data_IF_102284830946
#
_entry.id   IF_102284830946
#
_cell.length_a   1.000
_cell.length_b   1.000
_cell.length_c   1.000
_cell.angle_alpha   90.00
_cell.angle_beta   90.00
_cell.angle_gamma   90.00
#
_symmetry.space_group_name_H-M   'P 1'
#
loop_
_entity.id
_entity.type
_entity.pdbx_description
1 polymer ?
#
# COMPACT_ATOMS: atom_id res chain seq x y z
N UNK A 1 6.17 18.82 -6.29
CA UNK A 1 7.23 18.39 -7.13
C UNK A 1 8.07 19.13 -7.93
N UNK A 2 8.12 19.76 -9.22
CA UNK A 2 7.94 20.49 -9.97
C UNK A 2 9.31 21.90 -9.48
N UNK A 3 8.47 22.82 -8.77
CA UNK A 3 8.86 23.96 -8.37
C UNK A 3 9.55 23.70 -7.00
N UNK A 4 9.37 22.53 -6.51
CA UNK A 4 10.05 22.32 -4.93
C UNK A 4 12.04 21.65 -5.28
N UNK A 5 11.55 20.70 -6.20
CA UNK A 5 12.86 19.91 -6.54
C UNK A 5 13.06 19.53 -7.91
N UNK A 6 12.59 20.46 -8.61
CA UNK A 6 12.72 20.13 -10.22
C UNK A 6 12.90 19.39 -11.31
N UNK A 7 11.96 18.42 -11.03
CA UNK A 7 10.83 17.34 -11.82
C UNK A 7 10.67 17.97 -12.61
N UNK A 8 10.81 17.29 -14.27
CA UNK A 8 10.08 17.46 -14.96
C UNK A 8 8.42 17.54 -14.67
N UNK A 9 7.93 18.78 -15.37
CA UNK A 9 6.35 18.80 -15.00
C UNK A 9 5.48 17.20 -15.80
N UNK A 10 5.89 17.06 -16.91
CA UNK A 10 5.16 15.62 -17.68
C UNK A 10 5.86 14.71 -16.34
N UNK A 11 6.84 14.67 -15.60
CA UNK A 11 7.13 13.22 -15.03
C UNK A 11 6.42 13.42 -13.44
N UNK A 12 6.26 14.98 -13.36
CA UNK A 12 5.19 15.08 -11.97
C UNK A 12 3.52 14.61 -11.97
N UNK A 13 3.48 15.12 -13.44
CA UNK A 13 2.39 14.28 -13.79
C UNK A 13 2.11 13.52 -13.49
N UNK A 14 2.85 12.34 -14.55
CA UNK A 14 2.88 10.90 -14.25
C UNK A 14 2.87 10.36 -12.80
N UNK A 15 3.73 10.75 -11.91
CA UNK A 15 3.73 10.30 -10.60
C UNK A 15 2.14 10.40 -9.47
N UNK A 16 1.91 11.54 -9.90
CA UNK A 16 0.27 11.76 -9.51
C UNK A 16 -0.35 10.84 -9.73
N UNK A 17 -0.37 10.46 -10.91
CA UNK A 17 -1.36 9.41 -11.50
C UNK A 17 -1.56 8.31 -11.11
N UNK A 18 -0.04 8.20 -10.50
CA UNK A 18 0.59 6.54 -10.28
C UNK A 18 0.47 6.44 -9.11
N UNK A 19 0.40 7.82 -8.01
CA UNK A 19 0.01 8.01 -6.49
C UNK A 19 -1.38 7.58 -6.77
N UNK A 20 -2.23 8.14 -7.53
CA UNK A 20 -3.66 8.16 -7.37
C UNK A 20 -3.89 6.36 -7.60
N UNK A 21 -3.51 5.51 -8.45
CA UNK A 21 -3.78 4.05 -8.88
C UNK A 21 -3.47 3.38 -7.78
N UNK A 22 -2.33 3.54 -6.80
CA UNK A 22 -2.32 2.88 -5.82
C UNK A 22 -3.82 3.26 -4.40
N UNK A 23 -3.97 4.40 -4.38
CA UNK A 23 -5.12 4.66 -3.51
C UNK A 23 -6.74 4.10 -4.16
N UNK A 24 -6.47 4.05 -5.42
CA UNK A 24 -7.60 3.02 -6.12
C UNK A 24 -7.49 2.02 -5.68
N UNK A 25 -6.31 1.11 -6.19
CA UNK A 25 -6.29 -0.10 -5.85
C UNK A 25 -6.52 -0.43 -4.39
N UNK A 26 -5.91 -0.11 -3.31
CA UNK A 26 -6.04 -0.71 -2.30
C UNK A 26 -7.11 -0.10 -1.80
N UNK A 27 -7.80 1.04 -2.08
CA UNK A 27 -9.17 1.33 -1.58
C UNK A 27 -10.46 0.28 -2.15
N UNK A 28 -10.17 -0.25 -3.24
CA UNK A 28 -10.83 -1.59 -3.46
C UNK A 28 -10.39 -2.94 -2.54
N UNK A 29 -9.23 -3.12 -2.29
CA UNK A 29 -8.72 -4.27 -1.91
C UNK A 29 -8.75 -3.60 -0.29
N UNK A 30 -9.71 -3.46 0.31
CA UNK A 30 -10.00 -2.98 1.56
C UNK A 30 -11.17 -3.49 1.57
N UNK A 31 -12.17 -3.78 0.48
CA UNK A 31 -13.20 -4.60 0.43
C UNK A 31 -12.79 -6.20 0.39
N UNK A 32 -11.32 -6.86 0.83
CA UNK A 32 -11.22 -7.87 0.68
C UNK A 32 -10.35 -8.30 1.99
N UNK A 33 -10.67 -7.46 3.13
CA UNK A 33 -9.73 -7.62 4.45
C UNK A 33 -10.42 -8.96 4.89
N UNK A 34 -10.04 -9.70 4.52
CA UNK A 34 -10.54 -11.50 5.35
C UNK A 34 -9.23 -12.26 5.64
N UNK A 35 -9.96 -13.52 6.59
CA UNK A 35 -8.36 -14.50 6.71
C UNK A 35 -8.37 -15.52 5.93
N UNK A 36 -7.98 -16.63 6.02
CA UNK A 36 -7.88 -17.80 5.79
C UNK A 36 -8.26 -19.01 6.92
N UNK A 37 -8.53 -19.68 6.49
CA UNK A 37 -8.68 -21.35 7.00
C UNK A 37 -7.46 -22.09 6.39
N UNK A 38 -6.26 -22.39 6.84
CA UNK A 38 -5.56 -23.37 6.53
C UNK A 38 -5.36 -24.85 6.57
N UNK A 39 -5.61 -26.26 6.25
CA UNK A 39 -5.34 -27.35 6.50
C UNK A 39 -4.35 -27.88 7.49
N UNK A 40 -4.29 -27.98 9.11
CA UNK A 40 -3.37 -28.15 10.03
C UNK A 40 -2.42 -29.33 9.90
N UNK A 41 -1.22 -29.22 10.37
CA UNK A 41 -0.29 -30.87 10.07
C UNK A 41 -0.80 -31.79 10.90
N UNK A 42 -1.82 -31.77 11.55
CA UNK A 42 -2.48 -32.93 11.86
C UNK A 42 -4.12 -33.06 11.62
N UNK A 43 -4.60 -34.15 11.40
CA UNK A 43 -6.09 -34.38 10.96
C UNK A 43 -7.25 -33.62 11.89
N UNK A 44 -6.93 -33.37 13.31
CA UNK A 44 -7.87 -32.73 14.27
C UNK A 44 -7.61 -31.13 14.38
N UNK A 45 -6.38 -30.50 13.43
CA UNK A 45 -6.27 -28.63 13.60
C UNK A 45 -6.46 -28.30 12.68
N UNK A 46 -6.70 -26.97 13.12
CA UNK A 46 -7.52 -26.20 11.77
C UNK A 46 -6.31 -25.01 11.94
N UNK A 47 -5.99 -24.11 11.18
CA UNK A 47 -5.00 -22.89 10.97
C UNK A 47 -6.12 -22.01 11.10
N UNK A 48 -6.41 -20.84 11.48
CA UNK A 48 -7.47 -19.97 10.96
C UNK A 48 -6.58 -18.55 11.52
N UNK A 49 -6.06 -17.80 10.24
CA UNK A 49 -5.45 -16.83 9.78
C UNK A 49 -6.15 -15.74 10.17
N UNK A 50 -6.27 -14.76 10.68
CA UNK A 50 -7.15 -13.17 11.08
C UNK A 50 -6.19 -12.06 10.72
N UNK A 51 -6.67 -11.11 9.78
CA UNK A 51 -6.29 -9.44 9.43
C UNK A 51 -6.25 -8.50 10.57
N UNK A 52 -5.24 -8.36 11.13
CA UNK A 52 -5.70 -6.98 11.97
C UNK A 52 -4.55 -6.27 11.47
N UNK A 53 -4.99 -4.67 12.44
CA UNK A 53 -4.09 -3.85 12.03
C UNK A 53 -2.82 -3.71 12.84
N UNK A 54 -1.88 -3.60 12.47
CA UNK A 54 -0.38 -3.02 13.27
C UNK A 54 -0.31 -2.13 14.20
N UNK A 55 -1.19 -1.06 14.28
CA UNK A 55 -1.23 0.06 14.59
C UNK A 55 -0.66 1.05 14.15
N UNK A 56 -0.08 2.27 14.72
CA UNK A 56 0.58 3.14 14.37
C UNK A 56 1.65 3.08 13.47
N UNK A 57 2.03 3.42 12.64
CA UNK A 57 3.51 3.42 11.81
C UNK A 57 3.83 4.29 10.98
N UNK A 58 5.20 4.68 11.11
CA UNK A 58 6.31 5.80 10.51
C UNK A 58 6.45 5.03 8.67
N UNK A 59 5.90 6.09 7.84
CA UNK A 59 6.77 5.86 6.64
C UNK A 59 7.52 6.92 5.93
N UNK A 60 9.09 6.33 6.23
CA UNK A 60 10.21 7.43 5.42
C UNK A 60 10.32 6.85 4.26
N UNK A 61 10.03 7.66 3.24
CA UNK A 61 10.73 7.79 1.96
C UNK A 61 11.24 8.96 1.55
N UNK A 62 11.99 8.55 0.17
CA UNK A 62 12.94 9.02 -0.57
C UNK A 62 12.16 10.03 -1.18
N UNK A 63 13.16 10.83 -1.90
CA UNK A 63 13.15 12.06 -2.14
C UNK A 63 12.06 12.45 -3.62
N UNK A 64 12.74 11.61 -4.81
CA UNK A 64 12.83 11.24 -5.60
C UNK A 64 11.39 11.16 -6.18
N UNK A 65 10.76 10.44 -5.66
CA UNK A 65 9.25 9.91 -6.06
C UNK A 65 9.07 10.72 -4.51
N UNK A 66 8.14 11.76 -4.24
CA UNK A 66 7.31 12.26 -2.86
C UNK A 66 6.20 11.80 -3.04
N UNK A 67 5.90 12.02 -4.11
CA UNK A 67 3.85 11.16 -3.44
C UNK A 67 3.59 10.01 -4.21
N UNK A 68 4.17 9.28 -4.57
CA UNK A 68 3.95 7.88 -5.60
C UNK A 68 4.93 6.63 -3.87
N UNK A 69 5.86 7.43 -3.01
CA UNK A 69 6.12 6.37 -2.45
C UNK A 69 5.48 6.51 -1.03
N UNK A 70 5.31 7.23 -0.81
CA UNK A 70 3.69 7.53 0.61
C UNK A 70 2.95 6.83 0.05
N UNK A 71 1.93 7.15 -1.28
CA UNK A 71 0.49 6.60 -1.82
C UNK A 71 0.60 5.32 -1.80
N UNK A 72 1.66 4.81 -2.11
CA UNK A 72 2.23 2.99 -1.86
C UNK A 72 1.90 2.18 -0.70
N UNK A 73 2.14 2.92 0.23
CA UNK A 73 2.49 2.65 2.05
C UNK A 73 1.37 2.62 2.59
N UNK A 74 0.60 3.73 2.39
CA UNK A 74 -0.65 4.06 3.25
C UNK A 74 -1.61 2.92 2.19
#
# INVERSE_FOLDING_TARGET
MTAEQGKPLTESRGEIAYSASFLEWFGEEAKRVYGDVIPGHAKDRRIVVIKQPVGVVAAITPWNFPSAMIARKL
#
